data_IF_369849035038
#
_entry.id   IF_369849035038
#
_cell.length_a   1.000
_cell.length_b   1.000
_cell.length_c   1.000
_cell.angle_alpha   90.00
_cell.angle_beta   90.00
_cell.angle_gamma   90.00
#
_symmetry.space_group_name_H-M   'P 1'
#
loop_
_entity.id
_entity.type
_entity.pdbx_description
1 polymer ?
#
# COMPACT_ATOMS: atom_id res chain seq x y z
N UNK A 1 -5.71 4.85 -9.89
CA UNK A 1 -5.45 3.69 -8.97
C UNK A 1 -5.48 2.04 -9.30
N UNK A 2 -4.69 1.42 -9.43
CA UNK A 2 -4.59 0.08 -9.44
C UNK A 2 -4.47 -0.85 -8.41
N UNK A 3 -5.46 -1.89 -8.75
CA UNK A 3 -5.21 -2.91 -7.66
C UNK A 3 -3.90 -4.39 -7.96
N UNK A 4 -3.24 -3.90 -7.19
CA UNK A 4 -2.19 -5.07 -7.58
C UNK A 4 -2.93 -6.66 -7.37
N UNK A 5 -3.58 -7.13 -6.67
CA UNK A 5 -4.13 -8.15 -6.51
C UNK A 5 -4.76 -9.33 -8.09
N UNK A 6 -5.05 -8.04 -8.41
CA UNK A 6 -5.71 -8.47 -9.74
C UNK A 6 -4.52 -8.85 -10.82
N UNK A 7 -3.57 -9.05 -10.49
CA UNK A 7 -2.33 -9.64 -11.34
C UNK A 7 -1.36 -10.96 -10.07
N UNK A 8 -2.27 -10.64 -9.09
CA UNK A 8 -1.40 -11.90 -7.93
C UNK A 8 -1.54 -13.43 -8.62
N UNK A 9 -0.60 -14.39 -8.43
CA UNK A 9 -1.08 -15.10 -9.05
C UNK A 9 0.03 -16.83 -7.25
N UNK A 10 -0.63 -17.58 -7.25
CA UNK A 10 0.07 -18.43 -6.11
C UNK A 10 1.74 -18.40 -6.63
N UNK A 11 2.17 -18.31 -7.52
CA UNK A 11 3.75 -18.41 -8.14
C UNK A 11 4.21 -17.63 -7.28
N UNK A 12 3.77 -15.90 -6.70
CA UNK A 12 4.28 -14.61 -6.79
C UNK A 12 4.38 -15.15 -5.25
N UNK A 13 3.58 -15.90 -4.42
CA UNK A 13 3.60 -16.20 -3.00
C UNK A 13 4.71 -17.28 -2.90
N UNK A 14 5.55 -18.21 -3.15
CA UNK A 14 5.86 -19.21 -3.44
C UNK A 14 7.64 -19.00 -2.70
N UNK A 15 8.18 -17.64 -3.06
CA UNK A 15 8.92 -17.37 -2.14
C UNK A 15 9.32 -15.75 -2.41
N UNK A 16 10.44 -15.17 -1.19
CA UNK A 16 10.57 -14.42 -1.35
C UNK A 16 10.83 -13.38 -2.40
N UNK A 17 11.55 -14.16 -3.23
CA UNK A 17 12.35 -13.59 -4.58
C UNK A 17 10.96 -13.59 -5.58
N UNK A 18 10.13 -14.62 -5.63
CA UNK A 18 8.87 -14.70 -6.91
C UNK A 18 8.11 -13.14 -6.40
N UNK A 19 7.85 -12.73 -5.09
CA UNK A 19 7.37 -11.80 -4.55
C UNK A 19 7.85 -10.34 -4.88
N UNK A 20 9.28 -10.42 -5.27
CA UNK A 20 10.16 -9.41 -5.41
C UNK A 20 9.82 -9.19 -7.12
N UNK A 21 9.68 -10.29 -7.57
CA UNK A 21 9.84 -9.84 -9.19
C UNK A 21 8.62 -9.62 -9.25
N UNK A 22 7.31 -9.95 -8.90
CA UNK A 22 6.01 -9.38 -9.14
C UNK A 22 6.09 -7.27 -8.58
N UNK A 23 6.83 -7.53 -7.55
CA UNK A 23 7.10 -5.88 -7.46
C UNK A 23 7.51 -5.68 -8.29
N UNK A 24 8.52 -5.56 -9.13
CA UNK A 24 9.30 -5.04 -9.95
C UNK A 24 8.83 -5.34 -11.19
N UNK A 25 7.17 -5.80 -11.19
CA UNK A 25 6.51 -5.76 -12.71
C UNK A 25 5.57 -4.79 -12.60
N UNK A 26 5.44 -4.71 -11.27
CA UNK A 26 4.49 -3.47 -10.91
C UNK A 26 5.51 -1.98 -10.79
N UNK A 27 6.52 -2.23 -10.32
CA UNK A 27 7.36 -0.83 -10.57
C UNK A 27 8.13 -0.40 -11.75
N UNK A 28 7.80 -1.18 -12.98
CA UNK A 28 7.74 -0.82 -14.44
C UNK A 28 6.85 -0.08 -14.87
N UNK A 29 5.30 -0.48 -14.23
CA UNK A 29 4.24 0.12 -14.43
C UNK A 29 4.33 1.54 -13.99
N UNK A 30 4.67 1.62 -12.94
CA UNK A 30 4.70 2.92 -11.87
C UNK A 30 5.90 3.88 -12.46
N UNK A 31 6.77 3.10 -13.22
CA UNK A 31 7.62 3.92 -14.15
C UNK A 31 7.31 4.46 -15.33
N UNK A 32 6.64 4.02 -16.48
CA UNK A 32 5.83 4.36 -17.26
C UNK A 32 4.75 5.32 -17.26
N UNK A 33 4.11 4.88 -16.13
CA UNK A 33 3.11 6.01 -15.57
C UNK A 33 3.78 7.54 -15.08
N UNK A 34 5.27 7.52 -14.42
CA UNK A 34 5.69 8.69 -14.04
C UNK A 34 6.35 9.18 -15.34
N UNK A 35 6.95 8.48 -16.38
CA UNK A 35 7.73 9.13 -17.30
C UNK A 35 6.34 9.82 -18.37
N UNK A 36 5.06 9.50 -18.45
CA UNK A 36 3.84 10.35 -19.02
C UNK A 36 3.43 11.66 -18.13
N UNK A 37 4.46 11.87 -16.82
CA UNK A 37 3.97 12.77 -15.90
C UNK A 37 2.87 12.58 -15.05
N UNK A 38 2.51 11.31 -14.86
CA UNK A 38 1.03 11.16 -13.87
C UNK A 38 1.58 10.77 -12.46
N UNK A 39 1.23 10.80 -11.55
CA UNK A 39 1.12 10.09 -10.73
C UNK A 39 0.27 8.85 -10.48
N UNK A 40 0.14 7.61 -9.45
CA UNK A 40 0.45 6.31 -9.63
C UNK A 40 -0.29 6.38 -8.01
N UNK A 41 -1.33 5.27 -7.72
CA UNK A 41 -2.20 5.01 -6.27
C UNK A 41 -1.81 3.60 -7.02
N UNK A 42 -1.18 2.93 -5.96
CA UNK A 42 -0.89 1.50 -5.92
C UNK A 42 -1.39 0.90 -4.68
N UNK A 43 -2.82 -0.28 -4.90
CA UNK A 43 -3.77 -0.95 -3.53
C UNK A 43 -3.14 -1.98 -3.13
N UNK A 44 -2.17 -2.60 -2.66
CA UNK A 44 -2.29 -4.00 -2.41
C UNK A 44 -1.82 -4.59 -1.07
N UNK A 45 -1.16 -5.56 -0.85
CA UNK A 45 -0.12 -5.75 0.21
C UNK A 45 1.56 -5.69 -0.24
N UNK A 46 2.27 -4.66 0.44
CA UNK A 46 3.32 -4.80 0.40
C UNK A 46 4.14 -3.87 1.33
N UNK A 47 5.67 -4.30 1.67
CA UNK A 47 6.17 -3.44 2.45
C UNK A 47 7.41 -2.52 1.89
N UNK A 48 7.68 -1.55 2.56
CA UNK A 48 8.51 -0.67 1.64
C UNK A 48 9.78 -0.72 1.43
N UNK A 49 10.65 -1.80 1.79
CA UNK A 49 11.75 -2.37 1.34
C UNK A 49 11.67 -3.05 0.89
N UNK A 50 10.89 -3.67 0.11
CA UNK A 50 10.44 -4.65 -1.28
C UNK A 50 10.41 -3.66 -2.39
N UNK A 51 10.30 -2.23 -2.54
CA UNK A 51 10.49 -1.29 -3.35
C UNK A 51 10.91 -0.56 -3.27
N UNK A 52 11.96 -0.67 -2.31
CA UNK A 52 13.12 1.02 -1.98
C UNK A 52 14.28 -0.42 -2.49
N UNK A 53 14.36 -1.38 -2.15
CA UNK A 53 15.65 -2.18 -2.70
C UNK A 53 15.75 -2.51 -4.29
N UNK A 54 14.43 -2.27 -5.29
CA UNK A 54 14.69 -2.98 -6.63
C UNK A 54 15.10 -1.80 -7.31
N UNK A 55 16.18 -2.42 -8.41
CA UNK A 55 16.77 -1.73 -9.77
C UNK A 55 16.09 -0.14 -9.82
N UNK A 56 14.57 -0.37 -10.45
CA UNK A 56 14.48 0.89 -11.31
C UNK A 56 13.56 1.83 -10.22
N UNK A 57 13.66 1.75 -9.11
CA UNK A 57 13.44 2.38 -7.84
C UNK A 57 14.00 4.32 -8.46
N UNK A 58 14.96 4.43 -8.48
CA UNK A 58 16.15 5.17 -8.96
C UNK A 58 15.63 5.95 -10.08
N UNK A 59 14.39 5.73 -11.02
CA UNK A 59 13.64 5.89 -11.52
C UNK A 59 12.00 6.95 -11.11
N UNK A 60 11.80 6.84 -9.77
CA UNK A 60 10.61 7.18 -9.35
C UNK A 60 11.16 8.36 -8.43
N UNK A 61 10.45 9.20 -8.26
CA UNK A 61 10.53 10.12 -7.08
C UNK A 61 10.56 9.88 -6.06
N UNK A 62 9.59 11.13 -5.06
CA UNK A 62 8.89 10.23 -3.82
C UNK A 62 8.13 9.40 -3.74
N UNK A 63 7.89 8.17 -2.91
CA UNK A 63 7.02 7.08 -2.80
C UNK A 63 6.53 7.22 -1.36
N UNK A 64 5.09 7.52 -1.28
CA UNK A 64 4.35 7.58 -0.31
C UNK A 64 4.18 6.27 0.33
N UNK A 65 4.45 5.34 1.40
CA UNK A 65 3.33 4.14 1.93
C UNK A 65 2.64 4.31 2.58
N UNK A 66 1.71 4.38 2.76
CA UNK A 66 0.48 4.35 3.97
C UNK A 66 -0.13 2.94 3.79
N UNK A 67 -0.32 2.60 5.21
CA UNK A 67 -1.29 1.61 5.84
C UNK A 67 -2.41 1.93 6.48
N UNK A 68 -3.57 0.84 5.81
CA UNK A 68 -4.86 1.11 6.24
C UNK A 68 -4.87 0.11 7.17
N UNK A 69 -5.07 0.32 8.43
CA UNK A 69 -5.87 -0.54 9.40
C UNK A 69 -6.71 -0.13 10.22
N UNK A 70 -7.27 -1.06 11.12
CA UNK A 70 -8.05 -0.85 12.05
C UNK A 70 -7.84 -2.45 13.51
N UNK A 71 -9.09 -2.00 14.08
CA UNK A 71 -9.05 -3.00 15.45
C UNK A 71 -9.22 -4.32 14.42
N UNK A 72 -9.17 -5.76 15.08
CA UNK A 72 -9.18 -7.09 14.86
C UNK A 72 -10.12 -7.17 14.97
N UNK A 73 -11.96 -6.80 15.43
CA UNK A 73 -12.97 -6.94 15.70
C UNK A 73 -13.49 -6.30 14.45
N UNK A 74 -13.02 -4.60 14.16
CA UNK A 74 -14.01 -4.42 13.19
C UNK A 74 -12.98 -4.85 11.56
N UNK A 75 -12.01 -5.25 11.69
CA UNK A 75 -11.59 -6.12 10.60
C UNK A 75 -12.39 -7.23 10.15
N UNK A 76 -12.34 -8.64 11.26
CA UNK A 76 -13.21 -9.52 11.52
C UNK A 76 -14.68 -8.99 10.97
N UNK A 77 -14.99 -8.17 11.31
CA UNK A 77 -16.29 -8.08 11.03
C UNK A 77 -16.60 -7.66 9.43
N UNK A 78 -15.75 -6.65 9.17
CA UNK A 78 -15.56 -6.15 7.45
C UNK A 78 -15.48 -7.72 6.73
N UNK A 79 -14.61 -8.44 7.04
CA UNK A 79 -14.47 -9.68 6.06
C UNK A 79 -15.58 -10.71 6.64
N UNK A 80 -16.68 -10.11 7.87
CA UNK A 80 -17.58 -11.46 7.55
C UNK A 80 -18.38 -10.95 6.68
N UNK A 81 -18.59 -10.05 5.96
CA UNK A 81 -19.81 -9.15 5.05
C UNK A 81 -19.17 -9.45 3.86
N UNK A 82 -18.03 -10.05 3.66
CA UNK A 82 -17.72 -10.24 1.98
C UNK A 82 -17.86 -11.77 1.41
N UNK A 83 -18.51 -11.85 0.66
CA UNK A 83 -19.57 -12.98 -0.01
C UNK A 83 -18.53 -13.79 -0.51
N UNK A 84 -17.43 -13.58 -0.60
CA UNK A 84 -16.20 -14.30 -1.12
C UNK A 84 -15.08 -14.45 0.17
N UNK A 85 -15.32 -14.17 1.36
CA UNK A 85 -14.24 -14.72 2.30
C UNK A 85 -15.06 -15.36 3.55
N UNK A 86 -15.04 -16.73 4.06
CA UNK A 86 -15.96 -17.36 4.74
C UNK A 86 -15.57 -17.90 5.91
N UNK A 87 -14.42 -18.61 6.08
CA UNK A 87 -14.16 -19.05 6.85
C UNK A 87 -12.89 -18.19 8.22
N UNK A 88 -12.82 -19.20 9.73
CA UNK A 88 -12.09 -18.25 10.18
C UNK A 88 -10.29 -18.59 9.24
N UNK A 89 -10.25 -19.63 8.80
CA UNK A 89 -8.67 -19.94 8.36
C UNK A 89 -8.43 -19.26 7.48
N UNK A 90 -9.53 -18.61 6.45
CA UNK A 90 -9.31 -17.26 5.39
C UNK A 90 -9.04 -16.41 5.37
N UNK A 91 -9.70 -15.72 6.84
CA UNK A 91 -9.69 -14.16 7.69
C UNK A 91 -8.35 -14.44 9.03
N UNK A 92 -7.91 -15.18 9.00
CA UNK A 92 -7.06 -15.33 9.75
C UNK A 92 -5.16 -14.89 9.39
N UNK A 93 -5.02 -14.91 8.20
CA UNK A 93 -3.48 -14.35 7.81
C UNK A 93 -3.64 -13.19 7.44
N UNK A 94 -4.71 -12.43 7.15
CA UNK A 94 -5.54 -10.61 7.17
C UNK A 94 -5.43 -10.13 8.33
N UNK A 95 -5.91 -10.98 9.42
CA UNK A 95 -5.95 -10.28 10.60
C UNK A 95 -4.01 -10.30 11.41
N UNK A 96 -3.24 -11.42 11.18
CA UNK A 96 -1.68 -11.22 11.30
C UNK A 96 -1.25 -9.98 10.62
N UNK A 97 -1.65 -9.87 9.31
CA UNK A 97 -1.57 -8.81 8.25
C UNK A 97 -1.50 -7.56 9.09
N UNK A 98 -3.23 -7.50 9.20
CA UNK A 98 -2.71 -6.15 9.74
C UNK A 98 -2.25 -5.51 11.67
N UNK A 99 -2.26 -6.50 12.11
CA UNK A 99 -1.16 -6.30 12.81
C UNK A 99 0.26 -6.09 12.66
N UNK A 100 0.69 -6.85 11.85
CA UNK A 100 1.78 -6.84 11.25
C UNK A 100 2.01 -5.12 10.69
N UNK A 101 1.18 -4.61 9.73
CA UNK A 101 1.16 -2.90 9.35
C UNK A 101 0.78 -2.22 10.91
N UNK A 102 0.22 -2.62 11.60
CA UNK A 102 -0.24 -1.53 12.85
C UNK A 102 1.19 -1.30 13.32
N UNK A 103 2.31 -1.58 13.57
CA UNK A 103 3.17 -1.91 13.95
C UNK A 103 4.53 -1.40 13.42
N UNK A 104 4.55 -0.91 12.15
CA UNK A 104 4.98 -0.48 11.42
C UNK A 104 5.49 0.99 11.94
N UNK A 105 6.60 1.27 11.71
CA UNK A 105 7.13 3.03 11.27
C UNK A 105 7.73 3.62 10.24
N UNK A 106 8.13 2.65 9.21
CA UNK A 106 8.79 3.28 8.18
C UNK A 106 7.65 3.51 7.05
N UNK A 107 6.08 3.87 7.40
CA UNK A 107 5.46 3.57 6.47
C UNK A 107 4.79 4.82 7.60
N UNK A 108 3.22 5.55 6.55
CA UNK A 108 2.01 6.04 7.71
C UNK A 108 1.01 5.30 7.56
N UNK A 109 0.69 4.81 8.71
CA UNK A 109 0.03 3.94 9.36
C UNK A 109 -1.57 4.87 9.58
N UNK A 110 -2.58 4.75 9.25
CA UNK A 110 -3.64 5.27 9.08
C UNK A 110 -4.89 4.04 9.56
N UNK A 111 -5.15 4.85 11.03
CA UNK A 111 -5.97 3.79 11.34
C UNK A 111 -7.92 4.57 10.94
N UNK A 112 -8.38 3.29 10.84
CA UNK A 112 -9.92 3.58 9.88
C UNK A 112 -11.07 3.08 10.33
N UNK A 113 -10.63 2.55 11.64
CA UNK A 113 -11.67 2.43 12.88
C UNK A 113 -12.50 3.61 12.66
N UNK A 114 -14.36 2.92 12.84
CA UNK A 114 -15.33 3.88 12.48
C UNK A 114 -15.33 5.27 11.36
N UNK A 115 -14.46 5.12 10.58
CA UNK A 115 -14.45 6.63 9.39
C UNK A 115 -14.68 5.43 8.83
N UNK A 116 -15.12 6.77 7.61
CA UNK A 116 -15.88 6.66 6.08
C UNK A 116 -14.93 6.69 4.83
N UNK A 117 -15.00 5.58 3.74
CA UNK A 117 -13.72 5.86 2.93
C UNK A 117 -13.79 7.28 2.22
N UNK A 118 -14.39 8.14 2.43
CA UNK A 118 -14.28 9.77 2.10
C UNK A 118 -13.30 10.08 2.96
N UNK A 119 -13.58 10.19 4.99
CA UNK A 119 -13.07 10.62 5.13
C UNK A 119 -11.67 10.14 5.03
N UNK A 120 -10.84 8.96 5.20
CA UNK A 120 -9.75 8.19 4.64
C UNK A 120 -9.13 8.97 3.52
N UNK A 121 -9.87 9.09 2.32
CA UNK A 121 -9.85 9.94 0.84
C UNK A 121 -9.12 11.20 1.39
N UNK A 122 -9.69 11.85 2.22
CA UNK A 122 -9.61 13.43 2.31
C UNK A 122 -8.06 13.26 3.25
N UNK A 123 -7.95 12.64 4.39
CA UNK A 123 -6.50 12.18 5.02
C UNK A 123 -5.52 11.62 4.34
N UNK A 124 -5.90 10.83 3.38
CA UNK A 124 -4.28 10.59 2.27
C UNK A 124 -4.09 11.81 1.55
N UNK A 125 -5.28 12.60 1.02
CA UNK A 125 -5.08 13.26 0.31
C UNK A 125 -4.06 14.48 0.58
N UNK A 126 -4.21 14.97 2.33
CA UNK A 126 -3.73 15.46 2.77
C UNK A 126 -2.34 15.68 3.06
N UNK A 127 -1.91 14.38 3.29
CA UNK A 127 -0.81 13.62 3.42
C UNK A 127 0.03 13.88 2.13
N UNK A 128 -0.20 13.67 1.02
CA UNK A 128 0.25 13.82 -0.01
C UNK A 128 0.50 15.24 -0.09
N UNK A 129 -0.85 16.33 0.28
CA UNK A 129 -0.42 17.37 -0.20
C UNK A 129 0.74 18.23 0.52
N UNK A 130 1.13 17.94 1.75
CA UNK A 130 1.43 18.16 2.82
C UNK A 130 3.47 18.21 2.41
N UNK A 131 3.38 16.87 1.83
CA UNK A 131 4.63 16.46 1.71
C UNK A 131 5.45 16.75 0.01
N UNK A 132 4.11 17.32 -0.64
CA UNK A 132 4.94 17.87 -1.99
C UNK A 132 5.19 19.64 -2.07
N UNK A 133 4.59 19.96 -0.96
CA UNK A 133 5.04 21.85 -0.66
C UNK A 133 6.94 21.59 -1.32
N UNK A 134 7.74 22.10 -2.09
CA UNK A 134 8.41 22.47 -2.30
C UNK A 134 8.90 23.11 -0.90
N UNK A 135 10.44 22.79 -0.20
CA UNK A 135 11.22 23.65 0.13
C UNK A 135 11.22 25.26 -0.03
N UNK A 136 10.44 25.83 0.31
CA UNK A 136 10.79 27.44 0.36
C UNK A 136 12.24 27.90 0.21
N UNK A 137 12.83 28.77 -1.22
CA UNK A 137 14.26 28.66 -0.84
C UNK A 137 14.75 29.50 0.44
N UNK A 138 16.19 28.56 0.99
CA UNK A 138 16.67 29.48 1.81
C UNK A 138 17.38 30.78 1.10
N UNK A 139 17.13 31.44 0.85
CA UNK A 139 17.56 32.81 0.38
C UNK A 139 18.64 32.65 0.78
N UNK A 140 20.07 32.92 0.09
CA UNK A 140 21.47 33.62 0.12
C UNK A 140 22.17 33.76 1.48
#
# INVERSE_FOLDING_TARGET
>A
MLDTDLTARPEHDSSEEAWLGFIDTWLRTAVGVAQGGHSLVLVGYSMPHQWEQQALRHFLGHIIYIALVCSDDELDRRLRERSWMGSPCERAPLLELNRTFRARTDMTVVETDHQSPEAVAELILSLTCLRSRPKDGGSS
#
